data_IF_741993367059
#
_entry.id   IF_741993367059
#
_cell.length_a   1.000
_cell.length_b   1.000
_cell.length_c   1.000
_cell.angle_alpha   90.00
_cell.angle_beta   90.00
_cell.angle_gamma   90.00
#
_symmetry.space_group_name_H-M   'P 1'
#
loop_
_entity.id
_entity.type
_entity.pdbx_description
1 polymer ?
#
# COMPACT_ATOMS: atom_id res chain seq x y z
N UNK A 1 53.65 32.38 -28.37
CA UNK A 1 52.34 31.77 -29.28
C UNK A 1 50.92 31.89 -28.09
N UNK A 2 50.03 33.09 -28.71
CA UNK A 2 49.06 33.15 -27.59
C UNK A 2 48.34 32.28 -28.25
N UNK A 3 47.66 31.59 -27.01
CA UNK A 3 46.86 30.52 -27.07
C UNK A 3 45.15 30.82 -27.29
N UNK A 4 44.36 30.53 -28.36
CA UNK A 4 43.04 32.12 -28.94
C UNK A 4 42.36 30.82 -27.68
N UNK A 5 42.01 31.33 -26.75
CA UNK A 5 40.43 31.06 -25.84
C UNK A 5 39.26 31.79 -26.43
N UNK A 6 38.89 31.27 -27.56
CA UNK A 6 38.04 32.22 -27.56
C UNK A 6 36.70 31.03 -27.57
N UNK A 7 36.03 31.63 -26.32
CA UNK A 7 34.37 30.97 -26.01
C UNK A 7 33.69 31.11 -27.14
N UNK A 8 33.28 30.11 -28.22
CA UNK A 8 32.27 30.07 -29.01
C UNK A 8 30.83 30.58 -28.67
N UNK A 9 31.12 31.68 -27.69
CA UNK A 9 29.49 31.64 -27.64
C UNK A 9 28.24 32.38 -28.28
N UNK A 10 27.84 31.24 -29.58
CA UNK A 10 26.40 31.41 -30.09
C UNK A 10 26.16 30.09 -31.02
N UNK A 11 25.88 28.82 -29.76
CA UNK A 11 25.23 27.75 -30.08
C UNK A 11 24.02 28.10 -29.09
N UNK A 12 23.40 28.97 -29.40
CA UNK A 12 21.81 29.00 -28.92
C UNK A 12 21.38 27.88 -29.26
N UNK A 13 20.67 26.90 -28.54
CA UNK A 13 19.97 25.40 -28.94
C UNK A 13 18.68 26.42 -29.36
N UNK A 14 18.67 26.27 -31.20
CA UNK A 14 17.22 26.24 -31.81
C UNK A 14 15.73 25.25 -30.85
N UNK A 15 15.73 25.69 -29.89
CA UNK A 15 14.20 25.04 -29.33
C UNK A 15 13.28 25.08 -29.78
N UNK A 16 12.86 25.40 -31.03
CA UNK A 16 11.69 25.69 -31.68
C UNK A 16 11.68 24.51 -33.02
N UNK A 17 12.91 23.58 -32.96
CA UNK A 17 13.67 23.42 -34.22
C UNK A 17 14.39 21.74 -32.81
N UNK A 18 13.70 21.58 -32.09
CA UNK A 18 14.10 20.32 -31.19
C UNK A 18 13.71 19.01 -31.99
N UNK A 19 14.32 18.19 -32.70
CA UNK A 19 13.68 16.83 -33.48
C UNK A 19 12.67 15.93 -32.75
N UNK A 20 12.88 16.29 -31.45
CA UNK A 20 12.20 14.95 -30.61
C UNK A 20 10.70 15.92 -29.66
N UNK A 21 10.17 16.76 -30.27
CA UNK A 21 9.35 17.86 -29.92
C UNK A 21 8.06 17.02 -30.39
N UNK A 22 7.95 16.89 -31.69
CA UNK A 22 6.95 15.99 -32.14
C UNK A 22 7.20 14.55 -31.87
N UNK A 23 8.11 13.86 -31.55
CA UNK A 23 8.16 12.41 -31.26
C UNK A 23 7.55 12.34 -29.32
N UNK A 24 7.92 13.75 -28.52
CA UNK A 24 6.82 13.60 -27.58
C UNK A 24 5.93 14.02 -27.47
N UNK A 25 5.71 15.03 -28.28
CA UNK A 25 3.61 15.09 -28.74
C UNK A 25 3.14 14.05 -28.82
N UNK A 26 3.58 13.30 -29.50
CA UNK A 26 3.11 11.97 -30.26
C UNK A 26 3.37 10.72 -29.00
N UNK A 27 3.94 10.62 -27.97
CA UNK A 27 4.15 9.70 -26.52
C UNK A 27 2.47 9.71 -26.16
N UNK A 28 1.85 8.25 -25.88
CA UNK A 28 0.61 8.78 -25.29
C UNK A 28 1.21 9.15 -23.89
N UNK A 29 0.32 10.01 -23.42
CA UNK A 29 0.33 10.49 -22.16
C UNK A 29 -0.21 9.56 -20.82
N UNK A 30 1.31 8.99 -20.58
CA UNK A 30 0.58 8.08 -19.19
C UNK A 30 -0.20 8.63 -18.28
N UNK A 31 -1.76 8.41 -18.60
CA UNK A 31 -2.87 8.64 -17.64
C UNK A 31 -2.39 7.91 -16.21
N UNK A 32 -2.34 8.41 -15.08
CA UNK A 32 -1.95 7.86 -13.53
C UNK A 32 -3.21 7.72 -13.62
N UNK A 33 -3.41 6.34 -13.18
CA UNK A 33 -4.63 5.41 -12.95
C UNK A 33 -4.15 5.48 -10.83
N UNK A 34 -5.43 6.29 -10.40
CA UNK A 34 -5.52 5.94 -8.81
C UNK A 34 -5.04 4.81 -8.97
N UNK A 35 -4.14 4.49 -8.16
CA UNK A 35 -3.79 3.63 -7.37
C UNK A 35 -4.46 3.43 -6.19
N UNK A 36 -6.18 2.72 -6.17
CA UNK A 36 -7.18 2.18 -5.17
C UNK A 36 -5.86 1.96 -4.18
N UNK A 37 -5.40 2.61 -3.35
CA UNK A 37 -4.80 1.19 -2.17
C UNK A 37 -5.86 0.90 -1.23
N UNK A 38 -7.26 -0.07 -1.91
CA UNK A 38 -8.08 -0.39 -0.64
C UNK A 38 -6.24 -1.45 0.32
N UNK A 39 -6.79 -1.04 1.65
CA UNK A 39 -5.51 -1.38 2.41
C UNK A 39 -6.83 -3.16 3.36
N UNK A 40 -7.00 -4.13 2.19
CA UNK A 40 -7.97 -4.93 3.05
C UNK A 40 -7.92 -5.00 4.46
N UNK A 41 -6.68 -5.34 4.67
CA UNK A 41 -6.18 -5.97 6.22
C UNK A 41 -6.59 -4.54 6.99
N UNK A 42 -6.33 -3.36 6.93
CA UNK A 42 -7.20 -2.14 7.85
C UNK A 42 -8.48 -1.74 7.60
N UNK A 43 -8.48 -2.65 6.62
CA UNK A 43 -10.60 -2.48 6.51
C UNK A 43 -11.00 -3.77 7.47
N UNK A 44 -10.55 -4.68 7.37
CA UNK A 44 -10.88 -6.08 8.39
C UNK A 44 -10.43 -5.62 9.82
N UNK A 45 -9.74 -5.39 10.20
CA UNK A 45 -9.16 -4.40 11.38
C UNK A 45 -10.01 -3.74 12.04
N UNK A 46 -10.46 -2.45 11.12
CA UNK A 46 -11.36 -1.77 11.23
C UNK A 46 -12.76 -2.11 11.61
N UNK A 47 -13.33 -2.99 10.95
CA UNK A 47 -14.82 -3.93 11.13
C UNK A 47 -14.54 -4.79 12.57
N UNK A 48 -13.63 -5.65 12.71
CA UNK A 48 -12.96 -6.30 14.17
C UNK A 48 -13.85 -5.02 15.24
N UNK A 49 -12.59 -4.06 15.32
CA UNK A 49 -12.74 -3.24 16.48
C UNK A 49 -14.01 -2.62 16.26
N UNK A 50 -14.98 -2.38 15.49
CA UNK A 50 -16.21 -1.91 15.30
C UNK A 50 -17.13 -2.87 16.20
N UNK A 51 -16.69 -4.08 15.74
CA UNK A 51 -17.72 -5.11 16.57
C UNK A 51 -17.59 -5.85 17.45
N UNK A 52 -15.59 -5.38 18.11
CA UNK A 52 -15.87 -6.05 19.43
C UNK A 52 -15.76 -4.65 20.24
N UNK A 53 -15.47 -3.81 20.19
CA UNK A 53 -15.31 -2.54 20.62
C UNK A 53 -14.01 -2.33 21.71
N UNK A 54 -13.19 -2.95 20.94
CA UNK A 54 -11.23 -3.29 21.12
C UNK A 54 -10.87 -2.32 20.61
N UNK A 55 -9.55 -1.82 21.92
CA UNK A 55 -8.74 -1.12 20.71
C UNK A 55 -7.99 -1.79 19.73
N UNK A 56 -7.58 -0.53 18.81
CA UNK A 56 -6.89 -0.86 17.22
C UNK A 56 -5.67 -1.75 17.35
N UNK A 57 -5.11 -1.76 18.61
CA UNK A 57 -3.40 -2.43 18.90
C UNK A 57 -4.07 -3.71 19.23
N UNK A 58 -4.87 -4.50 20.36
CA UNK A 58 -5.39 -5.60 20.49
C UNK A 58 -5.85 -6.30 19.31
N UNK A 59 -6.43 -5.96 18.12
CA UNK A 59 -7.13 -6.40 17.00
C UNK A 59 -5.65 -6.24 16.26
N UNK A 60 -4.86 -5.63 16.23
CA UNK A 60 -3.67 -6.12 14.97
C UNK A 60 -2.69 -7.39 16.00
N UNK A 61 -2.60 -7.30 17.18
CA UNK A 61 -1.75 -8.17 17.98
C UNK A 61 -2.93 -9.85 17.83
N UNK A 62 -4.11 -9.32 18.03
CA UNK A 62 -4.75 -10.88 17.13
C UNK A 62 -4.69 -10.66 15.72
N UNK A 63 -4.44 -10.70 14.91
CA UNK A 63 -4.51 -11.02 13.65
C UNK A 63 -2.87 -11.20 13.11
N UNK A 64 -1.65 -10.71 14.03
CA UNK A 64 -0.26 -11.15 13.77
C UNK A 64 -0.01 -12.47 14.80
N UNK A 65 -1.30 -13.25 15.64
CA UNK A 65 -1.28 -14.05 16.14
C UNK A 65 -0.23 -13.69 17.48
N UNK A 66 0.35 -12.96 18.00
CA UNK A 66 0.79 -12.44 18.92
C UNK A 66 0.14 -12.61 20.40
N UNK A 67 -1.09 -12.36 20.46
CA UNK A 67 -2.55 -12.68 21.60
C UNK A 67 -3.69 -13.44 20.63
N UNK A 68 -4.62 -13.78 21.31
CA UNK A 68 -5.41 -14.13 21.17
C UNK A 68 -7.31 -13.56 21.45
N UNK A 69 -8.18 -13.70 21.02
CA UNK A 69 -9.39 -13.21 22.13
C UNK A 69 -9.71 -14.04 23.19
N UNK A 70 -9.86 -14.04 24.70
CA UNK A 70 -9.95 -14.20 25.69
C UNK A 70 -11.50 -14.39 25.73
N UNK A 71 -12.18 -14.11 25.39
CA UNK A 71 -13.95 -14.17 25.26
C UNK A 71 -13.97 -15.08 23.88
N UNK A 72 -15.13 -16.28 24.48
CA UNK A 72 -15.68 -16.75 23.44
C UNK A 72 -16.44 -16.24 22.43
N UNK A 73 -17.31 -14.90 22.65
CA UNK A 73 -17.89 -14.16 22.01
C UNK A 73 -16.95 -13.22 20.98
N UNK A 74 -15.79 -12.85 21.29
CA UNK A 74 -14.99 -12.15 20.33
C UNK A 74 -14.08 -12.88 19.47
N UNK A 75 -14.00 -14.34 20.03
CA UNK A 75 -13.48 -15.59 18.85
C UNK A 75 -14.88 -15.45 17.75
N UNK A 76 -16.09 -15.66 18.21
CA UNK A 76 -17.15 -15.74 17.45
C UNK A 76 -17.47 -15.03 16.41
N UNK A 77 -17.34 -13.64 16.52
CA UNK A 77 -17.61 -12.34 15.88
C UNK A 77 -16.44 -12.21 14.97
N UNK A 78 -14.85 -12.80 15.48
CA UNK A 78 -13.86 -12.62 14.54
C UNK A 78 -14.50 -13.75 13.48
N UNK A 79 -14.26 -14.63 13.97
CA UNK A 79 -14.54 -15.73 13.13
C UNK A 79 -16.00 -15.46 11.83
N UNK A 80 -16.87 -14.81 12.60
CA UNK A 80 -17.61 -14.35 11.36
C UNK A 80 -17.36 -13.05 10.49
N UNK A 81 -16.97 -12.23 10.73
CA UNK A 81 -16.25 -11.37 10.06
C UNK A 81 -14.96 -12.13 8.81
N UNK A 82 -14.55 -13.17 9.51
CA UNK A 82 -13.39 -13.78 8.82
C UNK A 82 -13.94 -14.59 7.78
N UNK A 83 -15.56 -15.06 7.96
CA UNK A 83 -15.95 -16.48 7.36
C UNK A 83 -15.64 -17.51 7.44
N UNK A 84 -15.00 -18.13 8.68
CA UNK A 84 -14.10 -19.02 9.41
C UNK A 84 -15.15 -19.61 10.34
N UNK A 85 -14.79 -20.73 10.82
CA UNK A 85 -15.10 -21.42 11.91
C UNK A 85 -14.19 -20.87 13.21
N UNK A 86 -14.88 -20.81 14.21
CA UNK A 86 -13.85 -21.01 15.99
C UNK A 86 -13.03 -21.92 15.71
N UNK A 87 -13.00 -23.11 15.72
CA UNK A 87 -12.55 -24.35 16.14
C UNK A 87 -11.38 -24.53 15.26
N UNK A 88 -11.17 -23.53 13.68
CA UNK A 88 -9.73 -23.38 12.59
C UNK A 88 -9.17 -22.28 13.15
N UNK A 89 -9.65 -21.32 13.55
CA UNK A 89 -9.30 -19.73 13.73
C UNK A 89 -8.25 -19.83 15.26
N UNK A 90 -9.12 -20.64 16.11
CA UNK A 90 -8.46 -20.82 17.46
C UNK A 90 -8.59 -22.09 18.14
N UNK A 91 -7.17 -22.84 17.34
CA UNK A 91 -7.46 -24.35 18.04
C UNK A 91 -6.81 -24.64 19.24
N UNK A 92 -7.37 -25.42 19.82
CA UNK A 92 -6.90 -26.02 21.42
C UNK A 92 -5.60 -26.20 21.25
N UNK A 93 -4.41 -25.75 22.04
CA UNK A 93 -3.04 -26.25 22.11
C UNK A 93 -3.32 -27.77 22.63
N UNK A 94 -3.04 -28.51 21.55
CA UNK A 94 -2.50 -30.23 22.13
C UNK A 94 -1.10 -29.89 22.91
N UNK A 95 -1.61 -30.28 24.24
CA UNK A 95 -0.29 -30.54 25.04
C UNK A 95 0.40 -31.37 24.54
N UNK A 96 1.79 -30.98 24.25
CA UNK A 96 2.69 -32.12 24.21
C UNK A 96 3.79 -32.51 25.34
#
# INVERSE_FOLDING_TARGET
MSKKNGSDNNIVPNLKKLPLAEYFAALPKAERRPVIISAPKEDVITAIVEATQRNRHTVRCWMYGYTQPNSMVEKKIVAEILQSDVATLFPERKEE
#
